data_IF_039040273382
#
_entry.id   IF_039040273382
#
_cell.length_a   1.000
_cell.length_b   1.000
_cell.length_c   1.000
_cell.angle_alpha   90.00
_cell.angle_beta   90.00
_cell.angle_gamma   90.00
#
_symmetry.space_group_name_H-M   'P 1'
#
loop_
_entity.id
_entity.type
_entity.pdbx_description
1 polymer ?
#
# COMPACT_ATOMS: atom_id res chain seq x y z
N UNK A 1 1.82 -4.34 -10.12
CA UNK A 1 1.98 -4.00 -8.58
C UNK A 1 2.70 -3.42 -7.99
N UNK A 2 2.88 -2.17 -7.31
CA UNK A 2 3.82 -1.63 -6.47
C UNK A 2 3.12 -1.69 -5.15
N UNK A 3 3.97 -2.16 -3.90
CA UNK A 3 4.14 -2.08 -2.56
C UNK A 3 4.71 -0.91 -2.02
N UNK A 4 4.16 -0.24 -1.07
CA UNK A 4 4.45 0.55 -0.62
C UNK A 4 4.63 0.61 1.11
N UNK A 5 5.77 0.63 2.02
CA UNK A 5 6.01 0.39 3.08
C UNK A 5 6.17 1.68 3.60
N UNK A 6 5.12 1.84 5.02
CA UNK A 6 5.68 3.25 5.57
C UNK A 6 6.69 2.98 6.70
N UNK A 7 8.08 3.45 6.58
CA UNK A 7 9.01 3.57 7.57
C UNK A 7 9.07 2.59 8.29
N UNK A 8 9.62 3.10 9.83
CA UNK A 8 9.30 2.37 10.91
C UNK A 8 7.96 1.11 11.45
N UNK A 9 6.81 1.57 10.92
CA UNK A 9 5.89 0.73 10.95
C UNK A 9 5.73 -0.65 9.87
N UNK A 10 5.78 -1.79 10.71
CA UNK A 10 6.08 -3.05 10.53
C UNK A 10 4.58 -3.42 10.39
N UNK A 11 3.39 -3.15 11.09
CA UNK A 11 2.01 -3.50 10.97
C UNK A 11 1.70 -3.37 9.59
N UNK A 12 2.02 -2.45 8.44
CA UNK A 12 0.48 -2.55 7.42
C UNK A 12 1.66 -2.27 6.56
N UNK A 13 1.46 -2.27 5.08
CA UNK A 13 1.85 -2.03 4.13
C UNK A 13 0.50 -1.62 2.97
N UNK A 14 0.76 -0.85 2.09
CA UNK A 14 -0.32 -0.50 1.05
C UNK A 14 0.93 -1.26 -0.40
N UNK A 15 -0.94 -1.82 -1.03
CA UNK A 15 -0.46 -2.85 -2.51
C UNK A 15 -1.34 -1.88 -3.22
N UNK A 16 -0.61 -1.47 -4.59
CA UNK A 16 -1.70 -0.38 -5.44
C UNK A 16 -1.31 -1.91 -6.85
N UNK A 17 -2.51 -2.03 -6.97
CA UNK A 17 -2.58 -3.04 -8.86
C UNK A 17 -3.03 -1.86 -9.74
N UNK A 18 -1.78 -2.03 -10.28
CA UNK A 18 -2.23 -0.76 -12.08
C UNK A 18 -2.66 -1.71 -12.91
N UNK A 19 -3.31 -1.25 -14.14
CA UNK A 19 -3.67 -2.10 -15.05
C UNK A 19 -3.95 -0.31 -16.01
N UNK A 20 -3.32 -1.36 -17.30
CA UNK A 20 -2.90 0.20 -18.63
C UNK A 20 -2.17 1.52 -17.67
N UNK A 21 -1.88 1.51 -16.76
CA UNK A 21 -0.99 2.83 -16.06
C UNK A 21 -1.65 3.85 -15.36
N UNK A 22 -3.04 2.86 -15.06
CA UNK A 22 -4.15 3.67 -13.90
C UNK A 22 -4.09 2.74 -12.61
N UNK A 23 -4.55 3.10 -11.73
CA UNK A 23 -4.79 2.51 -10.19
C UNK A 23 -6.12 1.90 -10.16
N UNK A 24 -6.22 0.62 -10.67
CA UNK A 24 -7.53 0.01 -10.16
C UNK A 24 -7.78 -0.72 -9.06
N UNK A 25 -7.18 -0.64 -8.31
CA UNK A 25 -6.88 -1.09 -6.64
C UNK A 25 -5.88 -0.66 -6.06
N UNK A 26 -6.48 0.09 -4.52
CA UNK A 26 -5.80 0.15 -3.39
C UNK A 26 -6.18 -0.77 -2.25
N UNK A 27 -4.80 -1.63 -1.64
CA UNK A 27 -5.39 -2.29 -0.64
C UNK A 27 -4.29 -2.11 0.62
N UNK A 28 -4.49 -1.97 1.43
CA UNK A 28 -3.59 -2.24 3.16
C UNK A 28 -3.43 -4.19 3.12
N UNK A 29 -2.21 -4.53 3.56
CA UNK A 29 -1.87 -5.48 3.80
C UNK A 29 -0.88 -5.95 4.32
N UNK A 30 -1.19 -7.07 5.43
CA UNK A 30 0.34 -7.33 6.34
C UNK A 30 1.55 -7.88 5.65
N UNK A 31 2.48 -7.22 5.71
CA UNK A 31 3.94 -7.54 4.69
C UNK A 31 4.13 -8.79 5.45
N UNK A 32 4.41 -8.92 6.21
CA UNK A 32 4.76 -10.52 6.70
C UNK A 32 4.31 -11.85 6.66
N UNK A 33 2.95 -11.62 6.59
CA UNK A 33 1.78 -12.59 5.89
C UNK A 33 0.90 -12.72 4.73
N UNK A 34 1.03 -11.49 3.47
CA UNK A 34 0.83 -11.29 2.46
C UNK A 34 -0.56 -10.91 2.89
N UNK A 35 -1.51 -11.39 3.80
CA UNK A 35 -2.55 -10.90 4.14
C UNK A 35 -3.67 -9.79 3.62
N UNK A 36 -4.44 -9.42 3.05
CA UNK A 36 -4.99 -7.83 2.73
C UNK A 36 -5.78 -7.61 3.84
N UNK A 37 -5.52 -6.87 4.39
CA UNK A 37 -6.37 -5.78 5.63
C UNK A 37 -7.38 -5.60 5.11
N UNK A 38 -7.59 -4.30 3.95
CA UNK A 38 -8.91 -3.88 3.10
C UNK A 38 -8.46 -3.01 2.28
N UNK A 39 -9.60 -2.89 1.21
CA UNK A 39 -9.19 -2.01 -0.07
C UNK A 39 -10.01 -0.83 0.55
N UNK A 40 -8.79 0.25 -0.01
CA UNK A 40 -9.09 1.57 0.73
C UNK A 40 -9.59 2.25 -0.94
N UNK A 41 -9.81 3.75 -1.11
CA UNK A 41 -10.06 4.42 -2.53
C UNK A 41 -9.01 5.49 -2.55
N UNK A 42 -8.79 5.72 -1.21
CA UNK A 42 -7.40 7.23 -1.38
C UNK A 42 -6.61 6.57 -0.53
N UNK A 43 -5.14 6.80 -0.16
CA UNK A 43 -4.29 6.83 0.76
C UNK A 43 -3.18 7.91 0.84
N UNK A 44 -2.76 8.60 1.44
CA UNK A 44 -1.75 9.55 1.20
C UNK A 44 -0.23 9.28 2.20
N UNK A 45 0.54 9.27 1.12
CA UNK A 45 2.03 8.73 1.23
C UNK A 45 2.81 10.33 1.42
N UNK A 46 3.23 10.46 2.67
CA UNK A 46 4.40 11.39 3.06
C UNK A 46 5.88 10.74 2.83
N UNK A 47 6.99 11.60 2.58
CA UNK A 47 7.77 11.51 2.54
C UNK A 47 8.28 11.31 3.73
N UNK A 48 9.69 10.21 4.20
CA UNK A 48 9.91 9.86 5.49
C UNK A 48 10.75 10.85 6.04
N UNK A 49 11.58 11.56 5.27
CA UNK A 49 12.05 12.96 5.47
C UNK A 49 12.03 14.01 4.57
N UNK A 50 12.06 15.48 4.72
CA UNK A 50 11.49 16.65 4.19
C UNK A 50 12.67 16.57 2.92
#
# INVERSE_FOLDING_TARGET
VIDVFRGELESDALRMELFDGEVEKISMFDPLTAETLRNMHRFTVYPKTH
#
